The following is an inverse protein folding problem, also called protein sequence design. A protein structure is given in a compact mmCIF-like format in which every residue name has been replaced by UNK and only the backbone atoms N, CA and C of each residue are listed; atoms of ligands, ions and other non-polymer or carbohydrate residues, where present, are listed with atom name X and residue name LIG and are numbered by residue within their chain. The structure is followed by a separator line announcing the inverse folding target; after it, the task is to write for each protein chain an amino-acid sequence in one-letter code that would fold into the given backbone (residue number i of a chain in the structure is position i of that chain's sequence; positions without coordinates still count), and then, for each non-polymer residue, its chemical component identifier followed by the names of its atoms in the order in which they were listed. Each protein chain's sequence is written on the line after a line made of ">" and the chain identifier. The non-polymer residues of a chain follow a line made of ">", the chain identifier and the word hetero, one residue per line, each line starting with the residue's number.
data_IF_238449568414
#
_entry.id   IF_238449568414
#
_cell.length_a   1.000
_cell.length_b   1.000
_cell.length_c   1.000
_cell.angle_alpha   90.00
_cell.angle_beta   90.00
_cell.angle_gamma   90.00
#
_symmetry.space_group_name_H-M   'P 1'
#
loop_
_entity.id
_entity.type
_entity.pdbx_description
1 polymer ?
#
# COMPACT_ATOMS: atom_id res chain seq x y z
N UNK A 1 -4.01 5.98 18.03
CA UNK A 1 -3.14 5.15 17.99
C UNK A 1 -1.81 5.01 17.74
N UNK A 2 -1.70 5.47 16.34
CA UNK A 2 -0.21 4.82 15.23
C UNK A 2 0.46 6.17 15.37
N UNK A 3 0.37 7.45 16.06
CA UNK A 3 1.15 8.19 16.34
C UNK A 3 2.72 7.92 16.52
N UNK A 4 2.67 7.64 18.51
CA UNK A 4 3.62 6.88 18.89
C UNK A 4 4.41 4.99 18.54
N UNK A 5 3.21 4.69 17.64
CA UNK A 5 3.32 3.27 16.72
C UNK A 5 4.56 3.54 15.38
N UNK A 6 4.47 4.70 15.40
CA UNK A 6 5.50 5.06 13.50
C UNK A 6 6.33 5.09 13.76
N UNK A 7 7.30 5.71 14.57
CA UNK A 7 8.50 5.81 14.88
C UNK A 7 9.34 4.37 15.31
N UNK A 8 8.47 3.90 15.98
CA UNK A 8 8.62 2.51 16.31
C UNK A 8 8.93 1.62 15.33
N UNK A 9 7.56 1.25 13.99
CA UNK A 9 7.59 0.48 13.10
C UNK A 9 8.44 1.20 12.34
N UNK A 10 8.86 2.17 11.82
CA UNK A 10 10.14 2.71 10.69
C UNK A 10 11.15 1.53 11.48
N UNK A 11 11.81 1.65 12.60
CA UNK A 11 12.85 1.27 13.26
C UNK A 11 13.10 -0.44 13.02
N UNK A 12 11.87 -0.94 13.33
CA UNK A 12 11.50 -2.02 13.44
C UNK A 12 11.60 -2.61 11.91
N UNK A 13 11.02 -2.42 10.97
CA UNK A 13 10.87 -2.59 9.68
C UNK A 13 12.23 -2.33 9.11
N UNK A 14 12.53 -1.27 8.85
CA UNK A 14 14.17 -1.10 8.62
C UNK A 14 15.26 -1.65 9.01
N UNK A 15 15.03 -2.26 10.59
CA UNK A 15 16.07 -3.10 10.85
C UNK A 15 15.77 -4.45 10.06
N UNK A 16 14.28 -5.61 9.93
CA UNK A 16 14.10 -6.16 9.20
C UNK A 16 14.66 -6.17 7.37
N UNK A 17 14.72 -5.19 7.21
CA UNK A 17 14.90 -5.01 5.59
C UNK A 17 16.31 -5.20 5.65
N UNK A 18 17.18 -4.77 6.28
CA UNK A 18 18.80 -4.88 6.55
C UNK A 18 19.05 -6.67 6.91
N UNK A 19 18.26 -7.25 7.29
CA UNK A 19 18.41 -8.57 7.70
C UNK A 19 18.57 -9.74 6.36
N UNK A 20 17.95 -8.64 5.34
CA UNK A 20 17.33 -9.58 3.89
C UNK A 20 16.66 -9.89 3.30
N UNK A 21 16.15 -10.29 2.33
CA UNK A 21 14.31 -11.12 1.78
C UNK A 21 13.73 -11.46 2.78
N UNK A 22 12.69 -11.62 2.81
CA UNK A 22 11.94 -11.73 3.51
C UNK A 22 10.53 -12.86 2.33
N UNK A 23 9.47 -13.22 3.14
CA UNK A 23 8.70 -14.47 2.29
C UNK A 23 7.85 -12.94 1.73
N UNK A 24 7.34 -13.28 0.19
CA UNK A 24 6.90 -12.59 -0.54
C UNK A 24 7.36 -11.36 -0.44
N UNK A 25 8.42 -10.85 -0.56
CA UNK A 25 9.10 -9.56 -1.12
C UNK A 25 8.83 -9.49 -2.61
N UNK A 26 8.38 -8.22 -3.36
CA UNK A 26 7.93 -8.15 -4.26
C UNK A 26 8.36 -6.51 -4.67
N UNK A 27 9.46 -6.49 -5.69
CA UNK A 27 9.61 -4.69 -5.72
C UNK A 27 10.58 -4.41 -6.96
N UNK A 28 10.51 -3.48 -7.71
CA UNK A 28 11.01 -3.46 -9.16
C UNK A 28 10.99 -4.36 -10.15
N UNK A 29 11.25 -4.26 -11.35
CA UNK A 29 10.66 -4.53 -12.41
C UNK A 29 12.47 -5.14 -13.21
N UNK A 30 12.56 -6.50 -13.68
CA UNK A 30 13.57 -6.73 -14.89
C UNK A 30 13.91 -5.72 -15.88
N UNK A 31 13.33 -4.93 -16.28
CA UNK A 31 13.60 -3.85 -17.29
C UNK A 31 14.43 -2.70 -16.59
N UNK A 32 14.10 -2.80 -15.62
CA UNK A 32 14.77 -1.35 -14.95
C UNK A 32 15.64 -2.01 -14.01
N UNK A 33 17.07 -2.77 -14.18
CA UNK A 33 17.51 -2.88 -13.28
C UNK A 33 18.63 -2.08 -11.90
N UNK A 34 18.38 -1.03 -12.31
CA UNK A 34 18.84 0.00 -11.33
C UNK A 34 17.54 0.69 -10.69
N UNK A 35 16.41 -0.19 -10.36
CA UNK A 35 15.53 0.94 -9.68
C UNK A 35 15.88 0.54 -8.61
N UNK A 36 15.63 1.73 -7.36
CA UNK A 36 15.76 1.36 -6.03
C UNK A 36 15.00 0.51 -5.33
N UNK A 37 13.88 0.63 -6.02
CA UNK A 37 12.88 -0.56 -5.57
C UNK A 37 13.28 -2.07 -5.46
N UNK A 38 14.54 -2.43 -6.20
CA UNK A 38 15.27 -3.80 -6.17
C UNK A 38 15.58 -4.04 -4.59
N UNK A 39 16.62 -2.95 -4.16
CA UNK A 39 16.94 -2.99 -2.63
C UNK A 39 16.05 -2.57 -1.48
N UNK A 40 14.42 -1.84 -1.91
CA UNK A 40 13.37 -1.88 -0.73
C UNK A 40 12.37 -2.49 -1.34
N UNK A 41 12.25 -3.94 -1.58
CA UNK A 41 11.04 -4.62 -1.98
C UNK A 41 10.07 -4.35 -0.89
N UNK A 42 8.61 -4.36 -1.39
CA UNK A 42 7.60 -4.67 -0.72
C UNK A 42 7.70 -5.66 0.60
N UNK A 43 7.51 -5.77 1.58
CA UNK A 43 7.11 -7.00 2.36
C UNK A 43 5.48 -7.23 2.42
N UNK A 44 5.10 -8.13 2.30
CA UNK A 44 3.93 -8.63 2.36
C UNK A 44 3.74 -9.99 3.05
N UNK A 45 2.49 -9.82 3.69
CA UNK A 45 1.38 -11.03 4.46
C UNK A 45 2.58 -11.38 6.15
N UNK A 46 3.24 -9.73 6.40
CA UNK A 46 3.79 -9.43 7.38
C UNK A 46 3.29 -10.16 9.10
N UNK A 47 1.81 -10.04 8.79
CA UNK A 47 0.84 -10.56 9.95
C UNK A 47 1.27 -12.15 10.00
N UNK A 48 1.93 -13.26 8.86
CA UNK A 48 2.25 -14.51 9.46
C UNK A 48 3.49 -15.01 10.14
N UNK A 49 4.51 -14.23 9.99
CA UNK A 49 5.77 -13.80 10.27
C UNK A 49 5.99 -13.05 11.15
N UNK A 50 6.01 -12.45 11.30
CA UNK A 50 6.47 -10.60 12.36
C UNK A 50 4.82 -10.17 13.33
N UNK A 51 5.40 -10.66 14.37
CA UNK A 51 4.91 -10.43 15.61
C UNK A 51 4.52 -9.34 16.29
N UNK A 52 4.77 -8.13 15.85
CA UNK A 52 4.91 -6.88 16.09
C UNK A 52 3.34 -6.53 14.80
N UNK A 53 3.85 -7.03 14.20
CA UNK A 53 2.43 -6.51 12.64
C UNK A 53 1.51 -7.25 12.68
N UNK A 54 1.11 -8.69 13.51
CA UNK A 54 0.02 -9.59 14.00
C UNK A 54 -0.95 -8.60 15.21
N UNK A 55 -0.10 -8.00 15.83
CA UNK A 55 -0.27 -7.20 16.85
C UNK A 55 -1.10 -6.02 16.68
N UNK A 56 -0.19 -5.33 16.20
CA UNK A 56 -1.06 -3.77 15.17
C UNK A 56 -2.24 -4.15 14.12
N UNK A 57 -2.06 -4.92 13.38
CA UNK A 57 -3.37 -5.32 12.21
C UNK A 57 -4.13 -5.96 12.89
N UNK A 58 -4.26 -6.29 14.12
CA UNK A 58 -5.75 -6.90 14.85
C UNK A 58 -5.96 -5.93 15.79
N UNK A 59 -5.75 -4.81 15.96
CA UNK A 59 -5.83 -3.92 16.73
C UNK A 59 -7.43 -3.60 16.88
N UNK A 60 -7.95 -3.36 18.29
CA UNK A 60 -9.66 -3.69 17.57
C UNK A 60 -10.45 -2.13 17.38
N UNK A 61 -9.67 -1.31 17.90
CA UNK A 61 -9.95 -0.19 17.23
C UNK A 61 -10.25 -0.17 15.67
N UNK A 62 -8.78 -0.64 14.88
CA UNK A 62 -8.94 -1.10 13.27
C UNK A 62 -10.33 -1.67 12.89
N UNK A 63 -10.33 -2.88 13.80
CA UNK A 63 -11.33 -3.92 13.21
C UNK A 63 -12.70 -3.12 13.62
N UNK A 64 -12.88 -2.42 14.67
CA UNK A 64 -14.05 -1.55 14.61
C UNK A 64 -14.54 -0.47 13.60
N UNK A 65 -13.58 -0.03 13.60
CA UNK A 65 -13.40 1.62 12.10
C UNK A 65 -14.01 0.59 10.90
N UNK A 66 -13.32 -0.97 10.69
CA UNK A 66 -13.30 -1.55 9.49
C UNK A 66 -14.78 -2.01 9.16
N UNK A 67 -15.20 -2.48 10.39
CA UNK A 67 -16.53 -2.87 10.45
C UNK A 67 -17.74 -2.08 10.55
N UNK A 68 -17.99 -1.04 10.96
CA UNK A 68 -18.29 0.22 10.49
C UNK A 68 -18.86 0.55 9.31
N UNK A 69 -17.67 0.31 8.67
CA UNK A 69 -17.74 0.91 6.87
C UNK A 69 -18.09 0.01 6.56
N UNK A 70 -17.51 -1.47 6.20
CA UNK A 70 -17.99 -2.25 5.53
C UNK A 70 -19.61 -3.16 5.66
N UNK A 71 -20.01 -2.51 7.35
CA UNK A 71 -21.33 -2.95 7.96
C UNK A 71 -21.45 -4.72 8.03
N UNK A 72 -20.36 -5.00 8.70
CA UNK A 72 -20.35 -6.68 8.84
C UNK A 72 -18.70 -6.55 9.56
N UNK A 73 -18.30 -7.77 9.83
CA UNK A 73 -16.98 -8.01 11.15
C UNK A 73 -16.03 -8.06 9.65
N UNK A 74 -14.71 -7.38 9.74
CA UNK A 74 -14.06 -7.52 9.14
C UNK A 74 -12.93 -8.66 9.63
N UNK A 75 -12.58 -9.52 8.64
CA UNK A 75 -11.21 -10.72 8.42
C UNK A 75 -10.03 -10.38 7.91
N UNK A 76 -8.79 -10.08 8.41
CA UNK A 76 -7.67 -9.56 8.32
C UNK A 76 -7.08 -10.41 7.13
N UNK A 77 -7.50 -9.88 6.06
CA UNK A 77 -6.43 -10.79 4.43
C UNK A 77 -5.56 -10.03 3.94
N UNK A 78 -4.95 -9.40 4.49
CA UNK A 78 -3.30 -9.46 4.11
C UNK A 78 -2.76 -7.85 4.65
N UNK A 79 -1.78 -8.03 4.82
CA UNK A 79 -0.69 -6.57 5.31
C UNK A 79 0.35 -6.72 4.27
N UNK A 80 0.97 -5.01 4.23
CA UNK A 80 1.42 -4.47 3.37
C UNK A 80 2.69 -3.78 3.64
N UNK A 81 3.80 -3.62 3.73
CA UNK A 81 4.45 -2.41 3.83
C UNK A 81 5.46 -2.11 2.57
N UNK A 82 4.94 -0.29 2.71
CA UNK A 82 5.62 0.03 1.25
C UNK A 82 6.84 0.67 1.43
N UNK A 83 8.13 0.35 1.18
CA UNK A 83 9.11 1.24 0.99
C UNK A 83 9.06 1.95 -0.30
N UNK A 84 9.60 3.50 0.27
CA UNK A 84 9.38 4.49 -1.04
C UNK A 84 10.73 4.99 -0.73
N UNK A 85 12.02 4.59 -1.84
CA UNK A 85 12.99 4.77 -1.79
C UNK A 85 13.39 5.93 -2.45
N UNK A 86 14.05 7.49 -2.47
CA UNK A 86 14.59 8.27 -3.33
C UNK A 86 15.09 7.44 -4.58
N UNK A 87 14.37 8.30 -5.34
CA UNK A 87 14.53 7.82 -7.16
C UNK A 87 13.48 6.53 -7.28
N UNK A 88 13.16 5.89 -6.20
CA UNK A 88 12.03 4.83 -7.00
C UNK A 88 10.97 5.06 -7.94
N UNK A 89 10.61 4.21 -8.28
CA UNK A 89 9.09 4.12 -8.80
C UNK A 89 8.18 3.77 -8.18
N UNK A 90 6.96 4.59 -8.53
CA UNK A 90 5.47 4.35 -8.00
C UNK A 90 5.24 3.40 -8.78
N UNK A 91 3.54 3.17 -8.29
CA UNK A 91 2.80 2.53 -8.64
C UNK A 91 1.71 3.31 -9.49
N UNK A 92 1.63 2.93 -10.92
CA UNK A 92 0.50 3.00 -11.47
C UNK A 92 -1.02 2.45 -10.92
N UNK A 93 -2.06 3.60 -11.06
CA UNK A 93 -3.49 3.49 -10.68
C UNK A 93 -3.89 2.16 -11.32
N UNK A 94 -4.57 1.55 -10.07
CA UNK A 94 -5.08 0.14 -9.95
C UNK A 94 -6.32 0.27 -8.93
N UNK A 95 -6.86 -0.93 -8.93
CA UNK A 95 -7.62 -1.67 -7.93
C UNK A 95 -7.71 -2.91 -7.39
N UNK A 96 -7.61 -2.85 -6.11
CA UNK A 96 -6.92 -4.07 -5.26
C UNK A 96 -7.20 -5.15 -5.36
N UNK A 97 -8.92 -5.23 -6.56
CA UNK A 97 -9.80 -6.28 -6.17
C UNK A 97 -9.19 -6.89 -7.85
N UNK A 98 -8.54 -6.17 -8.26
CA UNK A 98 -8.02 -6.92 -9.77
C UNK A 98 -7.04 -8.07 -9.06
N UNK A 99 -6.69 -8.10 -8.14
CA UNK A 99 -5.76 -9.56 -7.55
C UNK A 99 -6.49 -9.83 -6.15
N UNK A 100 -7.61 -9.13 -5.32
CA UNK A 100 -8.17 -9.78 -4.15
C UNK A 100 -9.27 -9.98 -4.16
N UNK A 101 -10.08 -10.97 -5.20
CA UNK A 101 -11.21 -11.12 -5.47
C UNK A 101 -12.06 -11.13 -4.66
N UNK A 102 -11.81 -10.48 -2.59
CA UNK A 102 -13.00 -10.44 -2.23
C UNK A 102 -13.56 -9.25 -2.11
N UNK A 103 -14.93 -9.35 -1.60
CA UNK A 103 -15.79 -8.40 -1.74
C UNK A 103 -16.80 -8.27 -0.72
N UNK A 104 -17.29 -7.40 0.56
CA UNK A 104 -16.27 -6.10 0.34
C UNK A 104 -14.85 -6.45 1.00
N UNK A 105 -14.49 -5.47 0.07
CA UNK A 105 -12.68 -5.70 0.75
C UNK A 105 -12.44 -3.92 1.29
N UNK A 106 -11.67 -3.82 1.95
CA UNK A 106 -11.50 -1.99 2.56
C UNK A 106 -9.97 -2.13 2.99
N UNK A 107 -9.25 -1.56 2.09
CA UNK A 107 -7.75 -0.89 2.43
C UNK A 107 -7.62 -0.46 3.64
N UNK A 108 -6.80 -0.58 4.69
CA UNK A 108 -6.06 0.75 5.91
C UNK A 108 -5.07 0.84 5.92
N UNK A 109 -4.71 2.32 5.28
CA UNK A 109 -3.67 3.03 4.87
C UNK A 109 -2.94 3.75 6.31
N UNK A 110 -1.95 3.13 6.51
CA UNK A 110 -1.26 4.18 7.83
C UNK A 110 0.35 5.13 7.55
N UNK A 111 0.19 5.94 7.88
CA UNK A 111 1.34 6.79 7.20
C UNK A 111 2.16 6.22 8.15
N UNK A 112 3.50 5.54 8.16
CA UNK A 112 4.63 5.64 8.99
C UNK A 112 5.44 6.67 8.98
N UNK A 113 5.84 7.76 7.95
CA UNK A 113 6.29 8.88 7.86
C UNK A 113 5.86 9.95 7.46
N UNK A 114 6.11 11.09 7.02
CA UNK A 114 5.07 12.04 6.37
C UNK A 114 4.94 11.98 4.71
N UNK A 115 4.38 12.23 4.30
CA UNK A 115 3.39 11.74 2.91
C UNK A 115 2.70 12.82 2.61
N UNK A 116 3.51 13.26 1.33
CA UNK A 116 3.00 14.47 0.53
C UNK A 116 3.17 14.51 -0.69
N UNK A 117 3.25 14.91 -1.52
CA UNK A 117 3.80 15.31 -3.39
C UNK A 117 4.65 14.96 -3.45
N UNK A 118 5.46 15.16 -2.44
CA UNK A 118 7.26 15.35 -2.50
C UNK A 118 7.79 14.26 -2.69
N UNK A 119 7.53 12.86 -2.21
CA UNK A 119 7.80 11.42 -1.92
C UNK A 119 6.72 10.94 -1.95
N UNK A 120 5.89 10.79 -2.98
CA UNK A 120 5.00 10.06 -4.01
C UNK A 120 3.80 10.10 -3.03
N UNK A 121 3.02 10.82 -2.41
CA UNK A 121 1.85 10.18 -1.70
C UNK A 121 0.41 9.15 -2.35
N UNK A 122 -0.42 8.72 -1.87
CA UNK A 122 -1.30 7.74 -2.31
C UNK A 122 -2.27 9.20 -2.95
N UNK A 123 -2.48 8.42 -4.10
CA UNK A 123 -3.29 9.39 -5.07
C UNK A 123 -4.75 8.26 -5.44
N UNK A 124 -5.80 9.35 -4.99
CA UNK A 124 -6.85 8.26 -4.82
C UNK A 124 -8.08 9.26 -5.98
N UNK A 125 -9.28 8.01 -6.72
CA UNK A 125 -9.97 8.73 -7.55
C UNK A 125 -11.45 8.88 -6.63
N UNK A 126 -11.81 9.83 -5.90
CA UNK A 126 -13.09 10.02 -5.31
C UNK A 126 -13.92 9.02 -6.02
N UNK A 127 -14.82 8.16 -5.06
CA UNK A 127 -16.17 7.71 -5.46
C UNK A 127 -15.66 6.57 -6.84
N UNK A 128 -14.52 6.28 -7.36
CA UNK A 128 -13.89 4.93 -8.38
C UNK A 128 -14.72 3.56 -7.95
N UNK A 129 -14.61 3.40 -6.95
CA UNK A 129 -15.18 1.93 -6.48
C UNK A 129 -16.69 1.85 -6.69
N UNK A 130 -17.96 3.05 -7.11
CA UNK A 130 -19.00 2.67 -7.40
C UNK A 130 -18.91 2.37 -8.92
N UNK A 131 -17.95 2.21 -9.79
CA UNK A 131 -17.87 1.94 -11.31
C UNK A 131 -17.56 0.37 -11.13
N UNK A 132 -17.47 0.08 -10.40
CA UNK A 132 -16.51 -1.96 -10.08
C UNK A 132 -15.99 -1.84 -10.88
N UNK A 133 -15.28 -2.79 -11.28
CA UNK A 133 -13.98 -3.37 -11.55
C UNK A 133 -13.87 -2.56 -13.09
N UNK A 134 -12.57 -1.56 -13.48
CA UNK A 134 -12.15 -0.55 -14.43
C UNK A 134 -11.70 -2.32 -15.00
N UNK A 135 -11.29 -1.46 -16.69
CA UNK A 135 -11.12 -2.17 -17.36
C UNK A 135 -9.06 -1.72 -17.11
N UNK A 136 -8.54 -2.65 -17.67
CA UNK A 136 -6.76 -2.50 -17.44
C UNK A 136 -6.14 -2.16 -18.52
N UNK A 137 -5.29 -1.58 -19.20
CA UNK A 137 -4.02 -1.15 -20.23
C UNK A 137 -2.53 -1.53 -19.89
N UNK A 138 -1.57 -1.40 -20.57
CA UNK A 138 -0.16 -1.12 -20.11
C UNK A 138 -0.16 -0.01 -19.50
N UNK A 139 0.48 -0.35 -18.39
CA UNK A 139 1.26 1.00 -17.40
C UNK A 139 2.38 1.78 -18.10
N UNK A 140 3.00 3.18 -17.53
CA UNK A 140 4.21 3.58 -18.07
C UNK A 140 5.53 3.02 -17.20
N UNK A 141 5.94 1.61 -17.53
CA UNK A 141 7.26 1.34 -16.65
C UNK A 141 8.71 1.99 -16.48
N UNK A 142 8.42 3.60 -17.18
CA UNK A 142 9.45 4.39 -16.83
C UNK A 142 8.98 5.21 -15.58
N UNK A 143 7.77 5.22 -14.85
CA UNK A 143 7.58 5.62 -13.74
C UNK A 143 6.82 4.97 -13.14
N UNK A 144 6.10 3.54 -12.95
CA UNK A 144 5.44 2.57 -12.51
C UNK A 144 6.56 1.38 -12.38
N UNK A 145 6.51 1.04 -11.27
CA UNK A 145 6.99 -0.59 -10.87
C UNK A 145 6.28 -1.74 -11.12
N UNK A 146 4.54 -1.56 -11.94
CA UNK A 146 4.36 -1.94 -12.28
C UNK A 146 3.58 -1.85 -13.73
N UNK A 147 3.48 -3.04 -14.56
CA UNK A 147 3.39 -3.27 -15.71
C UNK A 147 1.71 -2.49 -16.52
N UNK A 148 0.83 -2.60 -15.50
CA UNK A 148 -1.05 -2.76 -15.75
C UNK A 148 -1.11 -1.59 -14.76
N UNK A 149 -2.17 -0.67 -15.73
CA UNK A 149 -2.66 0.16 -14.54
C UNK A 149 -4.67 0.54 -15.28
N UNK A 150 -5.57 1.06 -14.29
CA UNK A 150 -6.92 0.95 -14.93
C UNK A 150 -6.46 2.28 -15.61
N UNK A 151 -7.94 2.17 -16.30
CA UNK A 151 -8.55 2.98 -17.30
C UNK A 151 -9.21 3.59 -16.48
N UNK A 152 -9.27 5.18 -16.65
CA UNK A 152 -9.91 6.01 -15.46
C UNK A 152 -10.69 6.73 -16.82
N UNK A 153 -12.19 7.24 -16.34
CA UNK A 153 -12.68 7.92 -17.06
C UNK A 153 -12.02 9.55 -17.13
N UNK A 154 -12.28 9.88 -18.40
CA UNK A 154 -11.60 11.28 -18.99
C UNK A 154 -11.93 12.27 -17.97
N UNK A 155 -13.04 12.31 -17.36
CA UNK A 155 -13.31 13.54 -16.07
C UNK A 155 -12.98 13.08 -14.68
N UNK A 156 -12.04 11.98 -14.87
CA UNK A 156 -11.85 11.50 -13.50
C UNK A 156 -10.97 12.23 -12.46
N UNK A 157 -11.22 12.86 -11.74
CA UNK A 157 -10.34 13.92 -10.83
C UNK A 157 -9.44 12.65 -9.73
N UNK A 158 -8.12 13.43 -9.86
CA UNK A 158 -7.21 12.32 -8.99
C UNK A 158 -6.53 13.96 -7.90
N UNK A 159 -6.99 12.72 -6.56
CA UNK A 159 -6.63 13.50 -5.36
C UNK A 159 -5.66 13.07 -4.88
N UNK A 160 -4.41 13.88 -4.42
CA UNK A 160 -3.60 13.28 -3.49
C UNK A 160 -3.76 13.47 -1.92
N UNK A 161 -3.84 12.63 -1.07
CA UNK A 161 -3.88 12.72 0.24
C UNK A 161 -2.57 12.84 1.22
N UNK A 162 -2.30 13.97 1.38
CA UNK A 162 -1.52 14.53 2.69
C UNK A 162 -1.65 13.74 4.04
N UNK A 163 -0.47 13.09 4.46
CA UNK A 163 -0.70 12.50 5.93
C UNK A 163 0.57 12.49 6.64
N UNK A 164 0.68 12.64 8.04
CA UNK A 164 1.63 12.93 8.98
C UNK A 164 1.88 11.43 9.72
N UNK A 165 2.79 11.31 10.03
CA UNK A 165 2.50 9.87 10.44
C UNK A 165 1.92 9.94 12.00
N UNK A 166 1.55 8.37 11.49
CA UNK A 166 0.46 7.64 12.44
C UNK A 166 -1.19 8.18 11.91
N UNK A 167 -1.21 9.18 10.76
CA UNK A 167 -2.54 9.26 10.37
C UNK A 167 -3.11 7.81 9.35
#
# INVERSE_FOLDING_TARGET
>A
MFEPLAGSMIEHYMKMRAEGSKPGDTGGTMDVPNDPNHEFPRMINMHDWDQSTQYWSTASELIHIAGELINDKPVLCQTMLYFKPPGGRGQALHQDQQYITTDPLIGVWVALDKSDQSVGQMIVIPKSHQYGLLEVEPADTSISFTNVQSVIPQDAEQVGLDMEPGD
#
